data_IF_261289553051
#
_entry.id   IF_261289553051
#
_cell.length_a   1.000
_cell.length_b   1.000
_cell.length_c   1.000
_cell.angle_alpha   90.00
_cell.angle_beta   90.00
_cell.angle_gamma   90.00
#
_symmetry.space_group_name_H-M   'P 1'
#
loop_
_entity.id
_entity.type
_entity.pdbx_description
1 polymer ?
#
# COMPACT_ATOMS: atom_id res chain seq x y z
N UNK A 1 5.50 -12.11 11.30
CA UNK A 1 3.82 -11.35 11.58
C UNK A 1 3.52 -10.66 10.34
N UNK A 2 2.18 -10.84 9.90
CA UNK A 2 1.78 -10.76 8.51
C UNK A 2 0.16 -9.83 9.22
N UNK A 3 0.32 -9.06 8.64
CA UNK A 3 -1.17 -8.12 8.38
C UNK A 3 -1.48 -7.52 7.43
N UNK A 4 -3.00 -7.88 7.19
CA UNK A 4 -3.54 -7.54 6.03
C UNK A 4 -3.75 -6.46 5.51
N UNK A 5 -4.12 -5.59 4.66
CA UNK A 5 -4.65 -4.29 4.04
C UNK A 5 -5.90 -4.25 4.62
N UNK A 6 -5.92 -2.66 5.05
CA UNK A 6 -7.34 -2.44 5.79
C UNK A 6 -7.32 -1.42 4.53
N UNK A 7 -9.23 -2.33 4.05
CA UNK A 7 -9.48 -1.37 3.33
C UNK A 7 -11.29 -0.46 3.54
N UNK A 8 -11.36 0.52 3.50
CA UNK A 8 -12.41 1.60 3.85
C UNK A 8 -13.11 1.56 3.14
N UNK A 9 -14.42 2.07 3.76
CA UNK A 9 -15.33 2.85 2.81
C UNK A 9 -15.40 3.74 1.66
N UNK A 10 -14.29 4.93 1.89
CA UNK A 10 -13.26 5.57 0.74
C UNK A 10 -13.26 4.79 -0.27
N UNK A 11 -12.51 3.79 0.18
CA UNK A 11 -12.21 2.88 -1.27
C UNK A 11 -13.18 2.60 -2.16
N UNK A 12 -14.13 1.97 -1.48
CA UNK A 12 -15.03 2.10 -2.19
C UNK A 12 -15.82 2.63 -2.88
N UNK A 13 -16.16 4.42 -2.42
CA UNK A 13 -16.70 5.36 -2.73
C UNK A 13 -16.10 5.99 -3.73
N UNK A 14 -14.67 4.97 -3.88
CA UNK A 14 -13.66 5.94 -5.42
C UNK A 14 -14.39 4.57 -6.51
N UNK A 15 -14.13 3.52 -6.10
CA UNK A 15 -13.70 2.30 -6.95
C UNK A 15 -14.64 2.01 -7.28
N UNK A 16 -16.34 2.29 -6.60
CA UNK A 16 -17.96 1.57 -7.34
C UNK A 16 -18.22 2.98 -8.59
N UNK A 17 -18.14 4.05 -8.33
CA UNK A 17 -18.27 4.95 -9.73
C UNK A 17 -17.27 4.95 -10.82
N UNK A 18 -15.77 4.41 -10.44
CA UNK A 18 -15.22 4.19 -11.53
C UNK A 18 -15.25 2.80 -11.95
N UNK A 19 -15.60 2.06 -11.75
CA UNK A 19 -15.93 0.85 -12.21
C UNK A 19 -17.53 1.05 -13.31
N UNK A 20 -18.42 1.63 -12.76
CA UNK A 20 -19.55 1.49 -13.24
C UNK A 20 -19.46 2.94 -14.36
N UNK A 21 -18.16 3.77 -14.41
CA UNK A 21 -17.95 4.46 -15.51
C UNK A 21 -17.31 3.62 -16.65
N UNK A 22 -16.52 2.98 -16.72
CA UNK A 22 -15.83 1.78 -17.18
C UNK A 22 -16.99 1.17 -17.87
N UNK A 23 -18.00 0.17 -17.73
CA UNK A 23 -19.02 -0.38 -17.90
C UNK A 23 -19.43 0.18 -19.08
N UNK A 24 -20.43 1.76 -18.35
CA UNK A 24 -21.11 2.33 -19.31
C UNK A 24 -20.15 2.88 -20.86
N UNK A 25 -19.04 3.18 -20.30
CA UNK A 25 -18.09 3.42 -21.62
C UNK A 25 -18.17 2.61 -22.56
N UNK A 26 -17.67 0.96 -22.18
CA UNK A 26 -17.75 0.00 -22.64
C UNK A 26 -18.80 -0.28 -23.58
N UNK A 27 -19.82 -0.28 -22.58
CA UNK A 27 -21.58 -0.16 -23.59
C UNK A 27 -21.61 0.58 -24.94
N UNK A 28 -21.35 1.68 -24.46
CA UNK A 28 -21.82 2.64 -25.40
C UNK A 28 -20.60 2.72 -26.46
N UNK A 29 -19.16 2.04 -26.37
CA UNK A 29 -17.84 1.17 -27.30
C UNK A 29 -18.50 0.45 -28.18
N UNK A 30 -19.30 -0.04 -27.88
CA UNK A 30 -19.96 -1.77 -28.49
C UNK A 30 -20.62 -1.28 -29.81
N UNK A 31 -21.03 0.23 -30.10
CA UNK A 31 -21.86 0.22 -31.17
C UNK A 31 -20.89 1.09 -32.41
N UNK A 32 -19.61 0.83 -32.13
CA UNK A 32 -18.18 0.82 -32.95
C UNK A 32 -17.04 -0.11 -32.54
N UNK A 33 -16.90 -1.13 -33.23
CA UNK A 33 -16.01 -2.29 -33.46
C UNK A 33 -14.41 -1.65 -32.97
N UNK A 34 -13.99 -0.66 -33.34
CA UNK A 34 -12.95 -0.11 -33.47
C UNK A 34 -13.08 0.36 -32.12
N UNK A 35 -13.63 1.08 -31.45
CA UNK A 35 -13.99 1.33 -30.19
C UNK A 35 -13.75 0.52 -29.14
N UNK A 36 -14.35 -0.57 -29.15
CA UNK A 36 -14.07 -2.01 -28.31
C UNK A 36 -12.85 -1.86 -28.26
N UNK A 37 -11.91 -2.65 -29.35
CA UNK A 37 -10.61 -2.66 -29.25
C UNK A 37 -9.45 -2.01 -28.13
N UNK A 38 -9.95 -0.99 -28.07
CA UNK A 38 -9.05 0.07 -27.23
C UNK A 38 -9.67 0.29 -26.32
N UNK A 39 -10.86 0.01 -25.73
CA UNK A 39 -11.61 0.26 -24.71
C UNK A 39 -11.62 -1.29 -23.64
N UNK A 40 -11.50 -2.24 -23.92
CA UNK A 40 -11.47 -3.39 -23.50
C UNK A 40 -10.13 -3.97 -22.69
N UNK A 41 -8.98 -3.63 -23.47
CA UNK A 41 -7.76 -3.43 -23.42
C UNK A 41 -7.48 -2.02 -22.16
N UNK A 42 -8.53 -1.41 -21.87
CA UNK A 42 -8.40 -0.33 -20.70
C UNK A 42 -8.98 -0.53 -19.63
N UNK A 43 -10.30 -1.31 -19.77
CA UNK A 43 -10.87 -1.81 -18.86
C UNK A 43 -10.18 -2.97 -18.17
N UNK A 44 -9.75 -3.82 -18.57
CA UNK A 44 -8.90 -4.64 -17.83
C UNK A 44 -7.48 -4.37 -17.34
N UNK A 45 -6.98 -3.55 -17.68
CA UNK A 45 -5.75 -2.99 -17.14
C UNK A 45 -6.38 -1.96 -16.08
N UNK A 46 -7.42 -1.14 -16.37
CA UNK A 46 -7.87 -0.60 -14.65
C UNK A 46 -8.24 -1.19 -13.99
N UNK A 47 -9.11 -2.19 -13.96
CA UNK A 47 -9.65 -3.09 -13.08
C UNK A 47 -8.37 -4.46 -12.56
N UNK A 48 -6.96 -4.30 -13.07
CA UNK A 48 -6.26 -4.86 -12.83
C UNK A 48 -5.52 -4.07 -11.79
N UNK A 49 -5.08 -2.68 -11.74
CA UNK A 49 -4.67 -1.71 -11.01
C UNK A 49 -5.59 -1.38 -9.71
N UNK A 50 -7.15 -1.48 -10.10
CA UNK A 50 -8.20 -1.05 -8.72
C UNK A 50 -7.89 -3.02 -7.76
N UNK A 51 -7.63 -3.90 -8.28
CA UNK A 51 -8.18 -4.81 -7.59
C UNK A 51 -6.33 -5.35 -7.03
N UNK A 52 -5.29 -5.10 -7.29
CA UNK A 52 -4.14 -5.00 -7.02
C UNK A 52 -3.97 -4.80 -5.75
N UNK A 53 -4.30 -3.23 -5.46
CA UNK A 53 -3.82 -3.28 -3.71
C UNK A 53 -4.30 -4.45 -2.48
N UNK A 54 -6.01 -5.00 -3.31
CA UNK A 54 -6.47 -5.64 -2.15
C UNK A 54 -5.96 -7.06 -1.86
N UNK A 55 -4.49 -7.66 -2.51
CA UNK A 55 -3.62 -8.63 -2.43
C UNK A 55 -2.57 -8.36 -1.44
N UNK A 56 -2.42 -6.92 -1.59
CA UNK A 56 -1.11 -6.42 -1.11
C UNK A 56 -1.19 -7.05 0.62
N UNK A 57 -0.44 -7.14 1.34
CA UNK A 57 0.40 -7.24 2.84
C UNK A 57 1.27 -6.47 3.30
N UNK A 58 1.57 -6.69 4.83
CA UNK A 58 2.85 -6.10 5.35
C UNK A 58 3.24 -7.67 6.15
N UNK A 59 4.63 -7.79 6.22
CA UNK A 59 5.26 -8.89 6.95
C UNK A 59 6.69 -8.33 7.66
N UNK A 60 5.94 -8.39 8.98
CA UNK A 60 7.49 -7.89 10.11
C UNK A 60 8.33 -9.52 10.06
N UNK A 61 9.31 -9.19 9.39
CA UNK A 61 10.41 -10.58 9.20
C UNK A 61 11.37 -10.33 10.42
N UNK A 62 12.60 -11.24 10.94
CA UNK A 62 13.71 -10.66 11.35
C UNK A 62 14.69 -9.64 10.25
N UNK A 63 15.05 -8.83 10.85
CA UNK A 63 15.99 -7.96 10.51
C UNK A 63 15.05 -6.51 9.62
N UNK A 64 13.92 -7.10 8.84
CA UNK A 64 13.15 -6.08 7.26
C UNK A 64 11.95 -6.36 8.00
N UNK A 65 11.47 -4.77 7.22
CA UNK A 65 10.09 -4.86 7.07
C UNK A 65 9.72 -5.42 5.47
N UNK A 66 9.10 -6.35 5.20
CA UNK A 66 8.34 -6.68 4.17
C UNK A 66 6.96 -6.22 3.63
N UNK A 67 6.81 -5.66 2.57
CA UNK A 67 5.89 -5.15 1.89
C UNK A 67 5.61 -5.58 0.66
N UNK A 68 4.32 -6.06 0.24
CA UNK A 68 3.46 -6.46 -0.96
C UNK A 68 3.03 -5.25 -0.92
N UNK A 69 3.26 -4.71 -2.17
CA UNK A 69 2.23 -3.71 -2.85
C UNK A 69 1.05 -4.29 -4.01
N UNK A 70 0.28 -4.97 -3.71
CA UNK A 70 -0.78 -6.05 -4.49
C UNK A 70 0.34 -6.66 -4.86
N UNK A 71 0.02 -7.00 -6.67
CA UNK A 71 0.25 -8.35 -7.08
C UNK A 71 1.51 -8.32 -7.48
N UNK A 72 2.51 -7.35 -8.41
CA UNK A 72 3.67 -6.96 -9.06
C UNK A 72 4.63 -6.60 -8.28
N UNK A 73 4.00 -5.93 -7.16
CA UNK A 73 5.54 -5.10 -6.71
C UNK A 73 5.72 -5.32 -5.14
N UNK A 74 6.42 -5.01 -4.63
CA UNK A 74 7.39 -6.09 -3.60
C UNK A 74 8.14 -4.89 -3.11
N UNK A 75 8.33 -4.54 -1.94
CA UNK A 75 9.88 -3.96 -1.09
C UNK A 75 10.00 -4.32 0.18
N UNK A 76 11.42 -4.57 0.43
CA UNK A 76 12.18 -5.43 1.44
C UNK A 76 12.64 -4.20 2.26
N UNK A 77 12.68 -3.75 3.58
CA UNK A 77 13.41 -2.51 4.09
C UNK A 77 13.84 -2.94 5.39
N UNK A 78 15.60 -3.14 5.27
CA UNK A 78 15.85 -2.99 6.41
C UNK A 78 15.68 -2.21 8.16
N UNK A 79 15.20 -3.13 9.12
CA UNK A 79 14.50 -1.76 10.39
C UNK A 79 15.96 -0.55 10.45
N UNK A 80 16.79 -0.98 10.13
CA UNK A 80 18.08 0.07 10.47
C UNK A 80 18.07 1.23 9.66
N UNK A 81 17.46 0.98 8.53
CA UNK A 81 17.07 1.78 7.42
C UNK A 81 15.92 2.87 7.86
N UNK A 82 14.59 2.46 8.91
CA UNK A 82 13.69 3.20 9.07
C UNK A 82 14.15 4.47 10.41
N UNK A 83 13.58 5.56 9.52
CA UNK A 83 13.80 6.56 10.70
C UNK A 83 12.91 6.79 11.25
N UNK A 84 11.79 7.03 10.94
CA UNK A 84 10.52 7.47 11.48
C UNK A 84 9.62 6.50 11.16
N UNK A 85 8.17 6.84 12.05
CA UNK A 85 7.03 6.04 12.16
C UNK A 85 5.90 7.55 12.40
N UNK A 86 5.54 7.25 11.27
CA UNK A 86 4.15 8.48 11.47
C UNK A 86 2.64 7.43 11.41
N UNK A 87 1.87 7.54 12.03
CA UNK A 87 0.62 7.60 12.05
C UNK A 87 -0.30 8.55 11.94
N UNK A 88 -1.08 8.95 10.52
CA UNK A 88 -2.00 10.07 10.33
C UNK A 88 -3.14 9.25 9.83
N UNK A 89 -4.29 10.22 10.04
CA UNK A 89 -5.83 10.03 9.39
C UNK A 89 -5.58 10.90 8.35
N UNK A 90 -5.36 11.10 7.16
CA UNK A 90 -5.54 11.93 5.88
C UNK A 90 -6.02 11.13 4.16
N UNK A 91 -6.54 11.58 3.93
CA UNK A 91 -7.11 11.07 2.15
C UNK A 91 -6.01 11.40 1.61
N UNK A 92 -4.98 11.48 1.45
CA UNK A 92 -3.84 11.75 0.46
C UNK A 92 -2.57 11.14 1.30
N UNK A 93 -1.61 10.77 0.33
CA UNK A 93 -0.59 10.00 0.54
C UNK A 93 0.69 10.84 -0.19
N UNK A 94 1.53 11.11 0.71
CA UNK A 94 3.33 11.56 0.56
C UNK A 94 3.69 10.60 -0.66
N UNK A 95 3.58 9.38 -0.30
CA UNK A 95 4.03 8.53 -1.03
C UNK A 95 3.35 7.70 -2.51
N UNK A 96 4.82 7.94 -3.61
CA UNK A 96 4.25 7.69 -4.83
C UNK A 96 3.94 6.06 -4.41
N UNK A 97 4.81 4.89 -3.82
CA UNK A 97 4.62 3.69 -3.10
C UNK A 97 3.97 3.91 -2.36
N UNK A 98 2.51 3.42 -2.31
CA UNK A 98 1.47 3.18 -1.30
C UNK A 98 0.51 2.06 -1.00
N UNK A 99 0.43 1.40 -0.44
CA UNK A 99 -0.54 0.63 -0.35
C UNK A 99 -1.90 0.85 0.88
N UNK A 100 -2.06 2.32 0.19
CA UNK A 100 -3.07 3.17 1.23
C UNK A 100 -4.80 2.75 0.40
N UNK A 101 -5.47 1.77 1.42
CA UNK A 101 -6.84 1.69 1.13
C UNK A 101 -8.01 2.10 1.84
N UNK A 102 -7.14 2.84 2.52
CA UNK A 102 -8.04 3.36 3.80
C UNK A 102 -7.68 4.65 4.19
N UNK A 103 -8.46 5.91 5.24
CA UNK A 103 -7.70 7.08 5.74
C UNK A 103 -6.62 6.67 6.89
N UNK A 104 -6.90 5.64 7.75
CA UNK A 104 -6.28 5.39 8.90
C UNK A 104 -4.87 4.98 8.08
N UNK A 105 -3.64 5.57 8.34
CA UNK A 105 -2.56 4.77 7.71
C UNK A 105 -1.54 5.25 7.95
N UNK A 106 0.19 4.34 7.92
CA UNK A 106 1.18 4.65 8.58
C UNK A 106 2.05 5.21 7.60
N UNK A 107 3.06 5.77 7.72
CA UNK A 107 3.84 6.43 7.02
C UNK A 107 5.36 6.26 7.48
N UNK A 108 5.72 4.62 6.82
CA UNK A 108 6.91 4.52 7.31
C UNK A 108 8.41 5.90 6.31
N UNK A 109 9.08 6.35 7.10
CA UNK A 109 10.38 6.98 6.55
C UNK A 109 11.46 5.74 6.77
N UNK A 110 12.22 5.89 5.40
CA UNK A 110 13.28 4.95 5.87
C UNK A 110 14.49 5.50 4.16
N UNK A 111 15.98 5.48 4.79
CA UNK A 111 16.75 5.88 3.63
C UNK A 111 16.85 7.42 4.11
N UNK A 112 17.61 8.36 3.21
CA UNK A 112 17.33 9.99 3.12
C UNK A 112 16.00 10.80 3.02
N UNK A 113 15.04 9.97 2.19
CA UNK A 113 14.11 10.87 1.29
C UNK A 113 12.53 10.15 0.91
N UNK A 114 12.99 8.44 1.07
CA UNK A 114 12.11 7.55 0.93
C UNK A 114 10.69 7.32 1.97
N UNK A 115 9.65 7.74 1.76
CA UNK A 115 8.39 7.50 2.15
C UNK A 115 7.20 6.16 1.76
N UNK A 116 7.28 5.46 2.54
CA UNK A 116 5.95 4.21 1.99
C UNK A 116 4.79 4.55 3.22
N UNK A 117 3.87 4.47 2.67
CA UNK A 117 2.39 4.29 3.15
C UNK A 117 1.43 2.86 3.15
N UNK A 118 1.34 2.57 4.01
CA UNK A 118 0.37 1.17 4.55
C UNK A 118 -0.52 1.66 4.97
N UNK A 119 -1.88 1.15 4.84
CA UNK A 119 -2.82 1.09 5.53
C UNK A 119 -2.81 -0.57 6.02
N UNK A 120 -3.22 -0.88 7.36
CA UNK A 120 -3.15 -2.25 7.64
C UNK A 120 -4.01 -2.09 8.54
N UNK A 121 -4.97 -3.49 9.06
CA UNK A 121 -5.58 -4.03 9.86
C UNK A 121 -4.88 -3.93 11.26
N UNK A 122 -5.59 -3.25 12.58
CA UNK A 122 -4.56 -3.32 13.60
C UNK A 122 -3.58 -2.38 13.66
N UNK A 123 -3.68 -1.03 13.36
CA UNK A 123 -2.70 -0.54 12.78
C UNK A 123 -1.86 0.09 14.33
N UNK A 124 -2.40 0.10 15.71
CA UNK A 124 -1.80 0.29 16.79
C UNK A 124 -0.84 -1.10 17.26
N UNK A 125 -1.41 -2.04 17.06
CA UNK A 125 -0.47 -3.23 16.91
C UNK A 125 0.65 -3.16 16.41
N UNK A 126 1.00 -3.11 15.07
CA UNK A 126 1.25 -3.14 13.84
C UNK A 126 2.44 -1.97 14.42
N UNK A 127 2.08 -0.80 14.44
CA UNK A 127 3.12 0.47 14.96
C UNK A 127 4.06 -0.36 16.03
N UNK A 128 3.01 -0.61 17.51
CA UNK A 128 4.05 -0.72 18.21
C UNK A 128 5.05 -1.71 18.52
N UNK A 129 4.66 -3.11 17.83
CA UNK A 129 5.53 -4.11 16.61
C UNK A 129 6.73 -3.61 16.33
N UNK A 130 7.12 -2.66 15.35
CA UNK A 130 7.00 -2.20 14.07
C UNK A 130 8.26 -1.53 14.88
N UNK A 131 7.70 -0.56 15.85
CA UNK A 131 8.74 0.02 16.85
C UNK A 131 9.82 -0.51 17.68
N UNK A 132 9.34 -1.86 18.37
CA UNK A 132 10.01 -1.94 19.20
C UNK A 132 11.03 -3.06 18.58
N UNK A 133 10.84 -3.62 17.25
CA UNK A 133 11.62 -4.30 16.18
C UNK A 133 12.88 -3.26 15.35
N UNK A 134 12.32 -1.99 15.71
CA UNK A 134 13.54 -0.92 15.06
C UNK A 134 14.36 -0.61 16.49
N UNK A 135 13.67 -0.47 17.22
CA UNK A 135 14.51 -0.72 18.58
C UNK A 135 15.52 -1.27 19.04
N UNK A 136 14.77 -3.04 18.88
CA UNK A 136 16.06 -3.55 19.23
C UNK A 136 16.71 -4.17 18.15
N UNK A 137 16.94 -3.10 16.66
CA UNK A 137 17.86 -3.52 15.66
C UNK A 137 18.93 -2.55 15.99
N UNK A 138 18.07 -1.25 16.20
CA UNK A 138 19.32 -0.15 16.49
C UNK A 138 20.11 -0.23 17.34
N UNK A 139 19.89 -0.59 18.55
CA UNK A 139 20.30 -1.12 19.61
C UNK A 139 21.50 -2.29 19.57
N UNK A 140 21.57 -3.25 18.77
CA UNK A 140 21.96 -4.22 18.09
C UNK A 140 23.17 -4.13 17.59
N UNK A 141 23.02 -2.45 16.86
CA UNK A 141 24.24 -2.22 15.57
C UNK A 141 24.70 -0.74 16.34
N UNK A 142 24.83 -0.22 17.41
CA UNK A 142 25.47 0.53 18.37
C UNK A 142 26.37 -0.15 19.05
N UNK A 143 27.64 0.58 18.39
CA UNK A 143 28.96 -0.42 19.27
C UNK A 143 29.43 -0.27 20.82
N UNK A 144 28.61 0.97 21.84
CA UNK A 144 29.01 0.75 23.02
C UNK A 144 28.15 0.61 23.96
N UNK A 145 27.26 -1.00 23.50
CA UNK A 145 26.94 -1.95 24.50
C UNK A 145 27.35 -3.30 23.98
N UNK A 146 28.44 -3.72 23.02
CA UNK A 146 28.93 -4.50 23.20
C UNK A 146 30.46 -5.04 24.24
#
# INVERSE_FOLDING_TARGET
MRYKVLVDKLFFIIWIPTVLLLAAGTVISAYAPLSLLIMVPVDIFTLFFLVSPLFGYVELREGTLYIKLGLIMKREISYEKIRAIESERRWYSYSMLSLKCALDHVNVRYNSFDVITVSVKELDSFVKELSARISAAKNKTDPKNA
#
